data_IF_999317949959
#
_entry.id   IF_999317949959
#
_cell.length_a   1.000
_cell.length_b   1.000
_cell.length_c   1.000
_cell.angle_alpha   90.00
_cell.angle_beta   90.00
_cell.angle_gamma   90.00
#
_symmetry.space_group_name_H-M   'P 1'
#
loop_
_entity.id
_entity.type
_entity.pdbx_description
1 polymer ?
#
# COMPACT_ATOMS: atom_id res chain seq x y z
N UNK A 1 37.75 -8.60 45.93
CA UNK A 1 37.71 -7.46 44.69
C UNK A 1 38.12 -8.33 43.78
N UNK A 2 36.79 -7.68 42.89
CA UNK A 2 36.04 -8.41 41.68
C UNK A 2 36.37 -7.32 40.53
N UNK A 3 37.14 -6.89 39.57
CA UNK A 3 37.24 -6.09 38.65
C UNK A 3 35.65 -5.94 37.84
N UNK A 4 34.69 -4.59 37.70
CA UNK A 4 33.47 -4.60 36.83
C UNK A 4 33.97 -4.87 35.59
N UNK A 5 33.55 -6.27 35.04
CA UNK A 5 33.45 -6.29 33.42
C UNK A 5 32.97 -4.87 33.32
N UNK A 6 33.69 -4.43 31.77
CA UNK A 6 33.95 -3.15 30.63
C UNK A 6 32.19 -3.33 29.65
N UNK A 7 31.77 -2.30 30.15
CA UNK A 7 30.53 -2.33 29.17
C UNK A 7 30.21 -2.90 27.76
N UNK A 8 29.41 -3.60 27.24
CA UNK A 8 28.71 -4.21 26.26
C UNK A 8 29.10 -2.96 25.77
N UNK A 9 30.20 -3.33 23.65
CA UNK A 9 29.21 -2.01 23.15
C UNK A 9 27.80 -2.18 22.60
N UNK A 10 27.00 -1.54 23.40
CA UNK A 10 25.50 -1.56 22.92
C UNK A 10 25.57 -0.50 21.08
N UNK A 11 25.60 -1.68 20.59
CA UNK A 11 25.16 -1.28 18.70
C UNK A 11 24.35 -0.21 18.47
N UNK A 12 25.34 0.80 17.66
CA UNK A 12 24.16 2.11 17.93
C UNK A 12 22.87 2.11 18.27
N UNK A 13 21.74 3.01 18.51
CA UNK A 13 20.73 2.66 18.91
C UNK A 13 19.88 2.79 17.47
N UNK A 14 18.64 1.76 17.69
CA UNK A 14 18.23 2.12 16.13
C UNK A 14 17.57 3.72 16.40
N UNK A 15 17.72 3.91 14.71
CA UNK A 15 17.11 5.38 14.65
C UNK A 15 15.75 5.59 14.82
N UNK A 16 15.42 5.93 15.65
CA UNK A 16 14.12 5.85 16.48
C UNK A 16 13.07 6.52 15.26
N UNK A 17 12.21 4.96 16.04
CA UNK A 17 10.75 4.53 15.46
C UNK A 17 9.88 5.60 15.27
N UNK A 18 9.52 6.05 13.94
CA UNK A 18 8.90 7.05 13.97
C UNK A 18 7.08 6.72 13.83
N UNK A 19 6.91 6.64 14.86
CA UNK A 19 5.51 6.57 15.54
C UNK A 19 4.31 7.03 14.52
N UNK A 20 4.45 8.39 13.89
CA UNK A 20 3.20 8.44 13.28
C UNK A 20 3.05 8.18 12.25
N UNK A 21 4.40 7.09 11.40
CA UNK A 21 4.27 6.84 10.38
C UNK A 21 3.10 5.34 10.30
N UNK A 22 3.55 4.75 11.59
CA UNK A 22 2.82 3.99 11.72
C UNK A 22 1.20 4.09 11.60
N UNK A 23 0.97 5.39 12.29
CA UNK A 23 -0.81 6.18 12.19
C UNK A 23 -0.98 6.42 10.05
N UNK A 24 -0.15 6.43 9.59
CA UNK A 24 -0.48 6.51 8.20
C UNK A 24 -0.25 5.61 7.54
N UNK A 25 0.54 4.51 7.62
CA UNK A 25 -0.15 3.05 7.64
C UNK A 25 -1.11 2.68 7.62
N UNK A 26 -1.50 2.77 8.92
CA UNK A 26 -3.15 2.03 9.40
C UNK A 26 -4.39 3.14 8.45
N UNK A 27 -3.98 4.51 8.32
CA UNK A 27 -5.03 4.81 7.51
C UNK A 27 -4.69 4.39 6.23
N UNK A 28 -3.66 4.22 5.46
CA UNK A 28 -3.79 3.53 4.06
C UNK A 28 -3.96 2.27 4.38
N UNK A 29 -4.36 1.36 5.38
CA UNK A 29 -4.79 0.41 5.20
C UNK A 29 -6.43 0.34 5.35
N UNK A 30 -7.32 1.40 5.68
CA UNK A 30 -8.39 1.20 5.81
C UNK A 30 -8.78 1.93 4.38
N UNK A 31 -7.68 3.00 3.48
CA UNK A 31 -8.36 3.50 2.42
C UNK A 31 -8.19 2.10 1.37
N UNK A 32 -6.97 1.08 0.91
CA UNK A 32 -7.76 0.09 0.42
C UNK A 32 -8.08 -1.02 0.41
N UNK A 33 -8.79 -0.83 1.99
CA UNK A 33 -10.08 -1.76 2.19
C UNK A 33 -11.47 -1.37 1.17
N UNK A 34 -11.45 0.31 1.69
CA UNK A 34 -12.72 1.21 1.27
C UNK A 34 -12.42 1.08 -0.17
N UNK A 35 -11.54 1.10 -1.14
CA UNK A 35 -11.33 1.33 -2.22
C UNK A 35 -11.75 -0.34 -2.73
N UNK A 36 -11.59 -1.23 -2.50
CA UNK A 36 -11.80 -3.00 -2.46
C UNK A 36 -13.52 -2.56 -2.58
N UNK A 37 -14.00 -2.28 -1.27
CA UNK A 37 -15.04 -2.29 -1.07
C UNK A 37 -16.03 -1.54 -1.69
N UNK A 38 -15.73 -0.56 -2.55
CA UNK A 38 -16.55 0.70 -3.22
C UNK A 38 -16.34 0.03 -4.79
N UNK A 39 -14.90 -0.77 -5.21
CA UNK A 39 -14.98 -1.20 -6.47
C UNK A 39 -15.80 -2.62 -6.71
N UNK A 40 -16.33 -3.53 -5.52
CA UNK A 40 -16.99 -4.55 -5.32
C UNK A 40 -18.36 -4.26 -5.58
N UNK A 41 -19.44 -3.27 -4.85
CA UNK A 41 -20.49 -2.89 -4.75
C UNK A 41 -21.06 -1.33 -5.00
N UNK A 42 -20.06 -0.72 -5.02
CA UNK A 42 -20.15 0.67 -6.00
C UNK A 42 -19.41 0.65 -7.02
N UNK A 43 -19.13 0.51 -8.06
CA UNK A 43 -18.20 0.49 -9.12
C UNK A 43 -18.79 1.89 -10.39
N UNK A 44 -19.86 2.38 -9.62
CA UNK A 44 -19.79 4.23 -10.01
C UNK A 44 -18.75 4.57 -9.57
N UNK A 45 -18.67 4.96 -8.58
CA UNK A 45 -17.38 5.51 -8.18
C UNK A 45 -16.22 5.92 -8.95
N UNK A 46 -15.86 4.67 -9.58
CA UNK A 46 -14.84 4.47 -10.44
C UNK A 46 -15.21 4.32 -11.86
N UNK A 47 -16.28 5.07 -12.05
CA UNK A 47 -16.77 5.16 -14.17
C UNK A 47 -16.16 6.09 -14.51
N UNK A 48 -15.42 6.08 -15.48
CA UNK A 48 -14.71 6.90 -16.72
C UNK A 48 -15.12 7.88 -16.99
N UNK A 49 -16.70 8.01 -17.36
CA UNK A 49 -17.48 8.70 -18.00
C UNK A 49 -18.31 9.81 -16.99
N UNK A 50 -18.00 9.98 -15.86
CA UNK A 50 -18.38 11.11 -14.60
C UNK A 50 -18.86 12.33 -14.94
N UNK A 51 -19.79 12.68 -14.57
CA UNK A 51 -20.16 14.03 -15.73
C UNK A 51 -20.66 15.20 -14.09
N UNK A 52 -20.57 16.05 -14.16
CA UNK A 52 -20.59 16.95 -12.95
C UNK A 52 -19.89 16.65 -11.94
N UNK A 53 -19.50 17.85 -10.71
CA UNK A 53 -18.31 17.50 -9.58
C UNK A 53 -19.26 16.66 -8.26
N UNK A 54 -17.97 15.67 -7.93
CA UNK A 54 -19.09 14.71 -7.34
C UNK A 54 -17.55 14.37 -5.99
N UNK A 55 -17.83 13.78 -5.21
CA UNK A 55 -17.23 13.69 -3.70
C UNK A 55 -15.55 13.38 -4.34
N UNK A 56 -16.06 12.26 -5.22
CA UNK A 56 -14.98 11.89 -5.80
C UNK A 56 -13.69 12.67 -6.81
N UNK A 57 -13.93 14.05 -6.63
CA UNK A 57 -13.41 15.60 -6.97
C UNK A 57 -12.77 16.11 -6.45
N UNK A 58 -13.07 15.95 -5.27
CA UNK A 58 -12.30 16.77 -3.76
C UNK A 58 -11.13 15.61 -3.06
N UNK A 59 -10.13 16.22 -2.78
CA UNK A 59 -9.27 15.93 -1.59
C UNK A 59 -9.67 15.18 -1.13
N UNK A 60 -10.56 14.01 -0.29
CA UNK A 60 -10.93 13.48 0.68
C UNK A 60 -11.12 12.26 0.07
N UNK A 61 -11.04 12.12 -1.52
CA UNK A 61 -10.85 10.76 -2.37
C UNK A 61 -9.91 10.23 -1.83
N UNK A 62 -8.60 10.55 -1.70
CA UNK A 62 -7.77 10.23 -0.77
C UNK A 62 -7.64 9.05 -0.68
N UNK A 63 -8.60 8.98 0.37
CA UNK A 63 -9.18 8.18 1.33
C UNK A 63 -9.70 6.34 1.21
N UNK A 64 -10.02 6.82 -0.28
CA UNK A 64 -10.69 5.75 -1.14
C UNK A 64 -9.94 5.37 -2.61
N UNK A 65 -8.62 6.65 -2.84
CA UNK A 65 -8.04 5.99 -3.95
C UNK A 65 -7.15 4.77 -3.21
N UNK A 66 -7.45 3.88 -4.19
CA UNK A 66 -6.62 2.37 -3.41
C UNK A 66 -4.89 2.80 -4.16
N UNK A 67 -5.21 3.17 -4.99
CA UNK A 67 -3.55 3.47 -5.63
C UNK A 67 -2.11 4.20 -4.90
N UNK A 68 -2.95 5.47 -4.66
CA UNK A 68 -2.23 6.07 -3.64
C UNK A 68 -1.70 5.44 -2.61
N UNK A 69 -3.15 4.88 -1.96
CA UNK A 69 -2.89 3.95 -0.71
C UNK A 69 -1.63 2.73 -0.49
N UNK A 70 -1.65 2.11 -2.29
CA UNK A 70 -0.69 1.40 -2.29
C UNK A 70 0.61 2.24 -2.12
N UNK A 71 0.71 3.01 -2.93
CA UNK A 71 2.20 4.00 -2.90
C UNK A 71 2.33 4.69 -1.94
N UNK A 72 1.54 4.64 -1.12
CA UNK A 72 2.21 5.33 0.49
C UNK A 72 2.79 3.90 1.42
N UNK A 73 2.04 2.83 0.98
CA UNK A 73 2.52 1.97 1.78
C UNK A 73 3.92 1.10 1.01
N UNK A 74 4.18 1.32 -0.37
CA UNK A 74 5.55 1.38 -0.67
C UNK A 74 6.60 2.61 -0.44
N UNK A 75 6.21 3.58 -0.36
CA UNK A 75 7.10 4.55 0.41
C UNK A 75 7.54 4.24 1.70
N UNK A 76 6.58 3.86 2.49
CA UNK A 76 6.94 3.61 4.05
C UNK A 76 7.77 2.83 3.81
N UNK A 77 7.58 1.35 3.12
CA UNK A 77 8.64 0.11 3.35
C UNK A 77 9.10 1.25 2.93
N UNK A 78 9.98 1.45 1.88
CA UNK A 78 11.31 2.05 1.61
C UNK A 78 12.13 2.69 2.86
N UNK A 79 10.96 3.74 3.10
CA UNK A 79 11.84 3.95 4.40
C UNK A 79 12.08 3.22 6.03
N UNK A 80 11.17 2.64 5.84
CA UNK A 80 11.80 1.46 7.00
C UNK A 80 13.06 0.67 6.97
N UNK A 81 12.58 0.25 5.18
CA UNK A 81 14.31 -0.20 4.65
C UNK A 81 15.32 -0.12 5.11
N UNK A 82 15.43 1.66 4.46
CA UNK A 82 16.68 2.35 4.60
C UNK A 82 17.08 2.37 6.03
N UNK A 83 16.25 2.34 6.70
CA UNK A 83 16.21 2.56 8.46
C UNK A 83 16.75 1.10 9.24
N UNK A 84 16.16 0.37 8.39
CA UNK A 84 17.13 -1.19 8.88
C UNK A 84 18.07 -1.81 7.68
N UNK A 85 18.53 -1.10 7.58
CA UNK A 85 19.17 -1.61 6.13
C UNK A 85 20.34 -2.66 6.61
N UNK A 86 21.31 -3.77 5.68
CA UNK A 86 22.10 -4.30 6.14
C UNK A 86 23.41 -4.00 6.18
N UNK A 87 24.65 -3.77 7.27
CA UNK A 87 25.52 -2.98 7.47
C UNK A 87 26.84 -3.33 6.40
N UNK A 88 26.66 -5.01 5.75
CA UNK A 88 27.39 -5.19 5.06
C UNK A 88 26.56 -5.97 3.89
N UNK A 89 27.48 -6.31 2.64
CA UNK A 89 26.76 -7.36 1.79
C UNK A 89 26.61 -8.88 2.27
N UNK A 90 27.66 -8.86 3.09
CA UNK A 90 27.20 -10.51 3.74
C UNK A 90 26.11 -10.45 5.04
N UNK A 91 25.46 -9.91 5.38
CA UNK A 91 24.17 -9.66 6.02
C UNK A 91 22.62 -9.89 4.71
N UNK A 92 23.23 -9.39 3.75
CA UNK A 92 22.25 -8.76 2.86
C UNK A 92 21.16 -10.37 3.05
N UNK A 93 21.87 -11.12 2.15
CA UNK A 93 21.39 -12.26 2.11
C UNK A 93 20.29 -13.07 3.11
N UNK A 94 20.66 -12.76 4.15
CA UNK A 94 20.10 -13.47 5.02
C UNK A 94 18.90 -12.45 5.54
N UNK A 95 18.82 -11.46 5.71
CA UNK A 95 17.79 -10.26 5.97
C UNK A 95 16.71 -10.28 4.97
N UNK A 96 17.42 -10.60 3.38
CA UNK A 96 16.22 -10.67 2.26
C UNK A 96 15.42 -12.11 3.14
N UNK A 97 16.01 -13.21 3.11
CA UNK A 97 15.53 -14.47 3.34
C UNK A 97 14.90 -14.31 4.72
N UNK A 98 14.87 -13.53 5.56
CA UNK A 98 13.88 -13.54 6.97
C UNK A 98 12.57 -12.99 6.22
N UNK A 99 12.84 -11.56 5.51
CA UNK A 99 12.01 -10.60 5.04
C UNK A 99 11.07 -11.75 4.21
N UNK A 100 11.47 -12.42 3.30
CA UNK A 100 10.45 -13.92 2.44
C UNK A 100 9.57 -13.96 3.34
N UNK A 101 10.10 -15.13 4.27
CA UNK A 101 9.45 -15.54 5.82
C UNK A 101 8.62 -14.76 6.43
N UNK A 102 8.95 -13.81 6.64
CA UNK A 102 7.59 -12.58 7.08
C UNK A 102 6.83 -12.49 6.38
N UNK A 103 6.75 -12.35 5.11
CA UNK A 103 5.87 -12.07 4.10
C UNK A 103 5.20 -13.21 3.52
N UNK A 104 5.64 -14.43 3.14
CA UNK A 104 4.95 -15.67 2.94
C UNK A 104 4.56 -16.64 4.09
N UNK A 105 4.76 -16.73 5.51
CA UNK A 105 3.77 -16.81 6.29
C UNK A 105 2.63 -16.68 6.62
N UNK A 106 2.26 -15.23 6.98
CA UNK A 106 0.90 -14.60 6.44
C UNK A 106 0.06 -14.41 5.35
N UNK A 107 1.05 -14.21 3.95
CA UNK A 107 0.63 -14.14 2.76
C UNK A 107 -0.24 -15.67 2.50
N UNK A 108 0.39 -16.86 2.94
CA UNK A 108 -0.27 -18.26 2.87
C UNK A 108 -1.18 -18.34 3.56
N UNK A 109 -1.14 -18.27 5.20
CA UNK A 109 -2.14 -17.79 5.74
C UNK A 109 -3.41 -17.62 5.54
N UNK A 110 -3.42 -16.32 4.78
CA UNK A 110 -4.13 -15.14 4.56
C UNK A 110 -5.09 -15.92 2.76
N UNK A 111 -4.30 -16.53 2.07
CA UNK A 111 -4.81 -17.49 1.26
C UNK A 111 -5.31 -18.81 1.62
N UNK A 112 -5.19 -19.31 2.54
CA UNK A 112 -5.90 -20.54 3.08
C UNK A 112 -7.32 -19.81 3.73
N UNK A 113 -7.32 -19.13 4.37
CA UNK A 113 -8.55 -18.30 5.12
C UNK A 113 -9.58 -17.88 3.95
N UNK A 114 -8.78 -17.08 2.65
CA UNK A 114 -9.20 -16.98 0.94
C UNK A 114 -10.06 -17.85 0.87
N UNK A 115 -9.70 -19.46 0.72
CA UNK A 115 -9.97 -20.70 -0.03
C UNK A 115 -10.96 -21.00 0.96
N UNK A 116 -11.10 -20.96 2.62
CA UNK A 116 -12.08 -21.54 3.02
C UNK A 116 -13.31 -20.61 2.76
N UNK A 117 -13.40 -19.33 3.01
CA UNK A 117 -14.38 -18.52 2.68
C UNK A 117 -14.70 -18.71 1.12
N UNK A 118 -14.41 -18.97 0.06
CA UNK A 118 -14.47 -18.64 -1.40
C UNK A 118 -14.99 -20.52 -1.47
N UNK A 119 -14.83 -21.12 -0.61
CA UNK A 119 -15.31 -22.56 -0.58
C UNK A 119 -16.25 -22.80 0.30
N UNK A 120 -16.45 -22.25 1.11
CA UNK A 120 -18.22 -21.80 2.16
C UNK A 120 -18.88 -20.95 1.68
N UNK A 121 -18.29 -20.22 0.51
CA UNK A 121 -19.59 -19.01 -0.14
C UNK A 121 -19.46 -19.04 -1.71
N UNK A 122 -19.27 -20.45 -2.19
CA UNK A 122 -18.61 -20.17 -3.85
C UNK A 122 -19.90 -19.78 -4.74
N UNK A 123 -20.98 -19.51 -4.81
CA UNK A 123 -21.82 -18.86 -5.65
C UNK A 123 -21.56 -16.90 -4.95
N UNK A 124 -21.28 -16.79 -3.91
CA UNK A 124 -21.21 -15.04 -3.26
C UNK A 124 -20.71 -14.06 -4.51
N UNK A 125 -19.50 -14.27 -4.94
CA UNK A 125 -18.93 -13.26 -5.86
C UNK A 125 -19.51 -13.36 -7.00
N UNK A 126 -19.98 -14.51 -7.63
CA UNK A 126 -20.63 -14.45 -8.98
C UNK A 126 -22.00 -13.91 -8.66
N UNK A 127 -23.09 -13.72 -7.62
CA UNK A 127 -24.22 -13.59 -7.49
C UNK A 127 -23.73 -11.60 -6.49
N UNK A 128 -23.10 -11.50 -6.31
CA UNK A 128 -22.79 -10.05 -6.34
C UNK A 128 -22.18 -9.27 -7.62
N UNK A 129 -21.74 -9.73 -8.02
CA UNK A 129 -21.06 -9.35 -9.74
C UNK A 129 -22.19 -9.30 -10.51
N UNK A 130 -23.60 -9.77 -10.28
CA UNK A 130 -24.02 -10.14 -10.74
C UNK A 130 -25.62 -8.89 -10.74
N UNK A 131 -25.57 -8.29 -9.33
CA UNK A 131 -26.44 -7.03 -9.08
C UNK A 131 -25.66 -6.13 -9.10
N UNK A 132 -24.32 -6.06 -8.71
CA UNK A 132 -23.42 -4.63 -8.50
C UNK A 132 -22.54 -3.83 -10.23
N UNK A 133 -22.82 -5.31 -11.18
CA UNK A 133 -22.11 -5.42 -12.44
C UNK A 133 -20.33 -4.81 -12.28
N UNK A 134 -20.15 -4.93 -11.15
CA UNK A 134 -18.29 -4.69 -10.89
C UNK A 134 -18.23 -6.05 -11.61
N UNK A 135 -16.88 -5.30 -12.51
CA UNK A 135 -16.42 -6.04 -12.83
C UNK A 135 -14.86 -6.46 -12.22
N UNK A 136 -14.93 -6.41 -10.69
CA UNK A 136 -13.81 -6.27 -10.55
C UNK A 136 -13.80 -7.87 -9.77
N UNK A 137 -14.80 -8.40 -9.24
CA UNK A 137 -15.02 -10.04 -9.05
C UNK A 137 -14.32 -11.24 -9.92
N UNK A 138 -13.68 -10.74 -11.43
CA UNK A 138 -12.94 -11.50 -12.27
C UNK A 138 -11.83 -11.87 -12.17
N UNK A 139 -10.68 -10.83 -10.72
CA UNK A 139 -10.01 -10.83 -10.73
C UNK A 139 -9.40 -12.10 -8.95
N UNK A 140 -10.69 -12.60 -8.98
CA UNK A 140 -10.75 -13.61 -7.93
C UNK A 140 -11.27 -14.58 -8.25
N UNK A 141 -10.68 -16.11 -7.75
CA UNK A 141 -11.33 -17.46 -8.11
C UNK A 141 -13.08 -17.16 -7.93
N UNK A 142 -14.14 -17.56 -9.21
CA UNK A 142 -14.98 -18.19 -9.10
C UNK A 142 -15.43 -19.73 -9.01
N UNK A 143 -16.52 -20.10 -9.26
CA UNK A 143 -16.77 -21.94 -9.27
C UNK A 143 -16.59 -21.95 -10.40
N UNK A 144 -15.68 -23.33 -10.63
CA UNK A 144 -15.14 -24.35 -9.97
C UNK A 144 -13.94 -23.79 -8.83
N UNK A 145 -13.89 -23.41 -7.44
CA UNK A 145 -12.92 -23.22 -6.74
C UNK A 145 -11.72 -24.22 -6.88
N UNK A 146 -10.47 -23.72 -6.75
CA UNK A 146 -8.93 -24.13 -7.00
C UNK A 146 -9.06 -25.32 -5.53
N UNK A 147 -8.55 -26.22 -5.82
CA UNK A 147 -8.13 -27.35 -4.28
C UNK A 147 -7.44 -26.04 -3.30
N UNK A 148 -7.41 -26.29 -2.36
CA UNK A 148 -6.24 -26.13 -0.58
C UNK A 148 -4.76 -26.23 -1.37
N UNK A 149 -4.41 -26.92 -1.63
CA UNK A 149 -2.88 -26.90 -2.40
C UNK A 149 -2.20 -25.83 -3.29
N UNK A 150 -3.70 -25.45 -3.84
CA UNK A 150 -3.27 -24.54 -5.21
C UNK A 150 -2.95 -23.48 -4.18
N UNK A 151 -4.30 -23.23 -3.11
CA UNK A 151 -4.20 -22.28 -2.15
C UNK A 151 -2.99 -21.68 -1.38
N UNK A 152 -2.30 -22.60 -1.08
CA UNK A 152 -1.36 -22.32 0.13
C UNK A 152 0.31 -22.59 -1.08
N UNK A 153 0.62 -23.03 -1.85
CA UNK A 153 0.79 -22.68 -3.65
C UNK A 153 0.97 -21.35 -3.32
N UNK A 154 -0.13 -20.55 -4.24
CA UNK A 154 -0.45 -19.28 -4.29
C UNK A 154 0.03 -18.27 -2.92
N UNK A 155 0.28 -18.45 -2.09
CA UNK A 155 0.17 -17.77 -0.98
C UNK A 155 1.82 -18.13 -0.81
N UNK A 156 2.15 -18.96 -0.47
CA UNK A 156 3.24 -19.13 0.02
C UNK A 156 4.56 -18.95 -0.64
N UNK A 157 4.81 -19.23 -2.44
CA UNK A 157 5.80 -19.55 -3.21
C UNK A 157 4.69 -18.93 -4.42
N UNK A 158 3.51 -18.95 -4.92
CA UNK A 158 3.51 -18.45 -6.57
C UNK A 158 3.32 -16.58 -6.54
N UNK A 159 2.90 -15.84 -5.38
CA UNK A 159 2.45 -15.15 -5.35
C UNK A 159 4.24 -14.01 -5.54
N UNK A 160 5.71 -14.67 -5.24
CA UNK A 160 6.68 -14.15 -5.13
C UNK A 160 7.27 -14.49 -6.94
N UNK A 161 7.08 -15.91 -7.26
CA UNK A 161 7.47 -16.07 -8.34
C UNK A 161 6.68 -15.74 -9.63
N UNK A 162 5.70 -15.50 -9.92
CA UNK A 162 4.76 -15.43 -10.64
C UNK A 162 3.95 -13.98 -10.42
N UNK A 163 3.34 -13.93 -9.42
CA UNK A 163 2.28 -12.78 -9.27
C UNK A 163 1.17 -13.74 -9.14
N UNK A 164 0.92 -15.06 -9.08
CA UNK A 164 -0.19 -15.06 -8.99
C UNK A 164 -1.10 -15.30 -7.34
N UNK A 165 -1.89 -14.67 -7.62
CA UNK A 165 -3.07 -14.22 -6.27
C UNK A 165 -4.28 -14.29 -6.70
N UNK A 166 -4.96 -15.13 -7.43
CA UNK A 166 -6.84 -15.22 -7.63
C UNK A 166 -7.71 -15.53 -6.15
N UNK A 167 -6.66 -16.19 -4.93
CA UNK A 167 -7.39 -16.48 -3.96
C UNK A 167 -7.39 -15.05 -3.14
N UNK A 168 -6.62 -14.13 -3.54
CA UNK A 168 -6.48 -12.96 -2.94
C UNK A 168 -5.88 -11.85 -3.67
N UNK A 169 -6.43 -10.79 -4.36
CA UNK A 169 -5.47 -10.44 -5.32
C UNK A 169 -4.43 -8.87 -4.94
N UNK A 170 -4.58 -8.73 -3.62
CA UNK A 170 -4.00 -7.49 -3.21
C UNK A 170 -2.72 -8.22 -2.74
N UNK A 171 -2.70 -9.90 -2.21
CA UNK A 171 -0.98 -10.37 -2.07
C UNK A 171 0.16 -9.86 -3.48
N UNK A 172 -0.44 -9.76 -4.69
CA UNK A 172 0.46 -9.14 -5.46
C UNK A 172 1.49 -8.24 -5.03
N UNK A 173 1.12 -7.57 -3.81
CA UNK A 173 2.32 -6.67 -3.67
C UNK A 173 3.35 -7.08 -2.62
N UNK A 174 3.28 -8.26 -2.95
CA UNK A 174 3.94 -9.41 -1.71
C UNK A 174 5.31 -9.52 -2.46
N UNK A 175 5.65 -9.55 -4.04
CA UNK A 175 6.44 -9.45 -5.24
C UNK A 175 7.03 -8.38 -5.07
N UNK A 176 6.11 -7.28 -5.17
CA UNK A 176 6.83 -5.77 -5.31
C UNK A 176 7.12 -5.53 -3.82
N UNK A 177 7.07 -5.58 -2.68
CA UNK A 177 7.98 -5.84 -1.20
C UNK A 177 8.92 -6.76 -1.02
N UNK A 178 9.07 -7.86 -1.77
CA UNK A 178 10.51 -8.73 -1.69
C UNK A 178 11.45 -7.87 -3.06
N UNK A 179 10.54 -7.63 -3.97
CA UNK A 179 11.75 -6.94 -4.93
C UNK A 179 11.99 -5.52 -4.81
N UNK A 180 11.17 -5.04 -3.83
CA UNK A 180 12.10 -3.92 -3.11
C UNK A 180 12.85 -3.89 -2.37
N UNK A 181 12.93 -4.99 -1.54
CA UNK A 181 13.53 -5.32 -0.63
C UNK A 181 15.07 -5.80 -1.16
N UNK A 182 15.49 -6.55 -2.08
CA UNK A 182 16.47 -6.40 -2.63
C UNK A 182 16.92 -5.23 -3.40
N UNK A 183 16.39 -4.02 -4.16
CA UNK A 183 16.93 -3.21 -4.49
C UNK A 183 17.51 -2.11 -3.12
N UNK A 184 16.43 -1.72 -2.28
CA UNK A 184 16.78 -1.38 -0.80
C UNK A 184 18.01 -1.81 0.13
N UNK A 185 17.94 -2.94 0.25
CA UNK A 185 19.40 -3.51 0.99
C UNK A 185 20.73 -3.51 -0.06
N UNK A 186 20.64 -4.02 -1.17
CA UNK A 186 21.40 -4.76 -2.54
C UNK A 186 22.12 -2.92 -2.51
N UNK A 187 21.39 -1.98 -2.38
CA UNK A 187 21.72 -0.73 -2.40
C UNK A 187 22.48 -0.23 -2.03
N UNK A 188 22.18 -0.53 -0.16
CA UNK A 188 22.62 0.28 0.82
C UNK A 188 23.69 -0.50 1.37
N UNK A 189 23.86 -1.93 1.22
CA UNK A 189 25.20 -3.11 1.29
C UNK A 189 26.49 -2.41 0.21
N UNK A 190 26.10 -1.93 -1.29
CA UNK A 190 27.04 -1.32 -2.33
C UNK A 190 27.29 -0.07 -1.86
N UNK A 191 26.29 1.05 -1.59
CA UNK A 191 26.61 2.29 -1.52
C UNK A 191 27.29 2.95 0.50
N UNK A 192 27.87 3.91 0.14
CA UNK A 192 28.04 4.88 1.22
C UNK A 192 27.51 5.96 1.18
N UNK A 193 27.31 6.08 2.57
CA UNK A 193 26.29 7.43 2.82
C UNK A 193 25.82 8.48 1.77
N UNK A 194 27.19 9.00 1.51
CA UNK A 194 27.18 10.46 0.50
C UNK A 194 26.54 9.75 -0.86
N UNK A 195 26.58 8.83 -1.12
CA UNK A 195 25.96 8.10 -2.51
C UNK A 195 24.42 7.97 -2.72
N UNK A 196 24.49 7.46 -1.36
CA UNK A 196 22.89 6.66 -1.14
C UNK A 196 21.87 7.98 -1.64
N UNK A 197 21.57 9.25 -1.60
CA UNK A 197 20.57 10.13 -1.70
C UNK A 197 20.60 10.37 -3.18
N UNK A 198 21.62 10.75 -3.55
CA UNK A 198 21.72 10.45 -5.40
C UNK A 198 21.62 9.34 -5.85
N UNK A 199 22.25 8.33 -5.59
CA UNK A 199 21.47 6.43 -6.44
C UNK A 199 20.18 6.74 -5.70
N UNK A 200 18.92 7.21 -5.23
CA UNK A 200 17.65 7.12 -4.78
C UNK A 200 16.80 7.75 -6.10
N UNK A 201 17.94 9.25 -6.03
CA UNK A 201 17.13 10.29 -6.79
C UNK A 201 17.39 9.55 -8.36
N UNK A 202 18.64 8.70 -8.69
CA UNK A 202 18.78 7.91 -9.91
C UNK A 202 17.48 7.07 -10.29
N UNK A 203 17.51 6.19 -8.79
CA UNK A 203 16.72 5.45 -9.26
C UNK A 203 15.28 5.84 -9.39
N UNK A 204 15.10 6.21 -8.79
CA UNK A 204 13.58 7.29 -9.35
C UNK A 204 13.07 8.13 -10.49
N UNK A 205 14.20 8.29 -11.12
CA UNK A 205 14.21 8.76 -12.46
C UNK A 205 14.40 7.43 -13.26
N UNK A 206 15.32 6.31 -13.06
CA UNK A 206 15.29 5.69 -13.95
C UNK A 206 13.90 4.48 -14.01
N UNK A 207 13.40 4.32 -12.86
CA UNK A 207 12.67 3.36 -12.55
C UNK A 207 10.95 3.81 -13.42
N UNK A 208 11.17 5.20 -12.82
CA UNK A 208 10.16 6.01 -13.73
C UNK A 208 10.00 6.14 -15.23
N UNK A 209 10.70 6.25 -15.67
CA UNK A 209 11.07 6.10 -17.49
C UNK A 209 11.20 4.69 -17.68
N UNK A 210 11.43 3.53 -17.23
CA UNK A 210 10.50 2.57 -17.35
C UNK A 210 9.34 2.00 -16.46
N UNK A 211 8.59 3.14 -16.21
CA UNK A 211 6.79 2.19 -15.85
C UNK A 211 7.22 1.32 -14.78
N UNK A 212 8.09 1.40 -14.05
CA UNK A 212 8.13 0.65 -12.69
C UNK A 212 7.67 1.47 -11.31
N UNK A 213 7.14 2.01 -11.88
CA UNK A 213 6.73 2.94 -10.34
C UNK A 213 6.02 2.58 -8.92
N UNK A 214 6.11 0.83 -8.67
CA UNK A 214 6.32 0.48 -7.24
C UNK A 214 8.25 0.82 -6.41
N UNK A 215 8.92 0.73 -7.68
CA UNK A 215 10.24 1.26 -7.24
C UNK A 215 10.71 2.74 -7.11
N UNK A 216 9.73 3.78 -8.09
CA UNK A 216 10.07 4.90 -7.62
C UNK A 216 9.59 5.11 -6.13
N UNK A 217 8.75 4.75 -5.92
CA UNK A 217 8.06 4.56 -4.36
C UNK A 217 8.63 4.28 -3.07
N UNK A 218 9.34 3.30 -3.28
CA UNK A 218 10.45 2.56 -2.63
C UNK A 218 11.96 3.60 -2.50
N UNK A 219 12.54 3.56 -3.51
CA UNK A 219 13.30 5.01 -3.91
C UNK A 219 13.08 6.00 -3.17
N UNK A 220 11.73 6.73 -3.96
CA UNK A 220 11.30 7.94 -2.84
C UNK A 220 11.30 7.69 -0.81
N UNK A 221 10.61 7.04 -0.44
CA UNK A 221 10.65 6.49 1.07
C UNK A 221 12.40 6.30 1.38
N UNK A 222 13.31 5.77 0.71
CA UNK A 222 14.35 5.24 0.98
C UNK A 222 15.21 6.72 0.84
N UNK A 223 15.00 7.48 0.00
CA UNK A 223 15.73 9.09 -0.05
C UNK A 223 15.10 10.30 1.51
N UNK A 224 13.65 10.63 1.72
CA UNK A 224 13.50 10.99 2.33
C UNK A 224 14.12 10.63 3.50
N UNK A 225 14.76 9.29 3.77
CA UNK A 225 14.74 8.28 4.90
C UNK A 225 16.40 9.04 4.93
N UNK A 226 17.32 9.11 3.82
CA UNK A 226 18.48 9.94 3.95
C UNK A 226 18.39 11.14 3.93
N UNK A 227 17.58 12.05 3.94
CA UNK A 227 17.03 13.62 3.72
C UNK A 227 16.49 13.71 5.09
N UNK A 228 16.10 12.95 6.19
CA UNK A 228 15.41 13.23 7.39
C UNK A 228 16.02 14.23 8.20
N UNK A 229 17.58 14.02 8.19
CA UNK A 229 18.06 14.63 9.26
C UNK A 229 18.40 16.59 8.55
N UNK A 230 17.85 16.63 7.73
CA UNK A 230 17.42 17.80 6.74
C UNK A 230 16.33 18.37 6.94
N UNK A 231 15.53 17.99 7.48
CA UNK A 231 14.03 17.63 7.96
C UNK A 231 13.42 18.90 9.05
N UNK A 232 13.08 19.77 8.87
CA UNK A 232 13.26 20.31 10.03
C UNK A 232 11.38 20.94 10.54
N UNK A 233 11.27 21.40 11.31
CA UNK A 233 9.44 21.77 11.65
C UNK A 233 9.33 23.16 11.06
N UNK A 234 8.20 22.91 9.84
CA UNK A 234 7.96 24.03 9.04
C UNK A 234 6.54 23.39 8.77
N UNK A 235 5.46 23.79 9.84
CA UNK A 235 3.81 23.73 9.59
C UNK A 235 3.35 24.62 8.32
N UNK A 236 3.92 25.89 7.61
CA UNK A 236 3.04 25.99 6.92
C UNK A 236 3.39 25.24 5.67
N UNK A 237 4.70 25.36 5.11
CA UNK A 237 5.35 24.36 4.32
C UNK A 237 4.31 23.16 4.38
N UNK A 238 4.62 21.86 5.51
CA UNK A 238 4.26 20.71 5.62
C UNK A 238 3.05 20.80 5.67
N UNK A 239 1.83 21.42 5.95
CA UNK A 239 0.32 21.90 5.81
C UNK A 239 -0.04 22.10 3.83
N UNK A 240 1.01 22.47 3.40
CA UNK A 240 0.90 23.07 2.09
C UNK A 240 0.93 21.67 1.17
N UNK A 241 2.27 20.74 1.59
CA UNK A 241 2.30 19.77 1.19
C UNK A 241 1.40 18.55 1.46
N UNK A 242 0.70 18.56 2.53
CA UNK A 242 0.19 17.52 3.09
C UNK A 242 -1.58 17.70 2.18
N UNK A 243 -1.85 19.15 1.85
CA UNK A 243 -3.11 19.47 0.95
C UNK A 243 -2.75 19.04 -0.36
N UNK A 244 -1.61 19.13 -0.66
CA UNK A 244 -0.75 19.21 -2.30
C UNK A 244 -0.97 17.61 -1.96
N UNK A 245 -1.05 16.41 -1.21
CA UNK A 245 -0.33 15.16 -1.38
C UNK A 245 -1.65 14.73 -1.70
N UNK A 246 -2.74 15.59 -0.76
CA UNK A 246 -4.31 14.35 -0.48
C UNK A 246 -5.12 15.24 -2.02
N UNK A 247 -4.89 16.29 -2.58
CA UNK A 247 -5.44 16.55 -3.90
C UNK A 247 -5.17 15.51 -5.05
N UNK A 248 -2.96 15.23 -5.09
CA UNK A 248 -3.09 14.53 -6.16
C UNK A 248 -3.11 12.74 -6.25
N UNK A 249 -3.74 13.03 -4.73
CA UNK A 249 -3.36 11.16 -4.13
C UNK A 249 -5.12 11.27 -4.29
N UNK A 250 -5.60 12.01 -4.19
CA UNK A 250 -7.16 11.99 -4.38
C UNK A 250 -7.76 11.75 -5.86
N UNK A 251 -7.18 12.21 -6.75
CA UNK A 251 -7.63 11.89 -8.09
C UNK A 251 -7.69 11.08 -8.66
N UNK A 252 -8.67 10.25 -8.82
CA UNK A 252 -9.32 9.11 -9.26
C UNK A 252 -9.61 9.00 -10.84
N UNK A 253 -9.30 8.16 -11.82
CA UNK A 253 -9.13 8.70 -12.87
C UNK A 253 -10.48 8.29 -13.64
N UNK A 254 -10.97 9.24 -14.69
CA UNK A 254 -12.42 8.70 -15.08
C UNK A 254 -13.60 10.04 -15.32
N UNK A 255 -13.19 11.23 -14.99
CA UNK A 255 -13.61 12.39 -15.22
C UNK A 255 -14.02 13.17 -16.31
N UNK A 256 -14.86 12.89 -16.71
CA UNK A 256 -15.36 13.35 -18.81
C UNK A 256 -15.14 14.58 -18.83
N UNK A 257 -14.61 15.53 -18.18
CA UNK A 257 -13.97 17.28 -18.20
C UNK A 257 -12.22 16.47 -18.38
N UNK A 258 -11.57 15.20 -18.37
CA UNK A 258 -10.13 14.79 -18.36
C UNK A 258 -9.67 15.18 -17.53
N UNK A 259 -8.04 14.90 -17.55
CA UNK A 259 -7.22 14.93 -16.17
C UNK A 259 -7.02 15.81 -15.05
N UNK A 260 -8.20 16.88 -15.16
CA UNK A 260 -8.44 18.13 -14.36
C UNK A 260 -6.60 18.65 -14.22
N UNK A 261 -6.51 19.16 -13.00
CA UNK A 261 -5.11 20.01 -13.21
C UNK A 261 -3.87 18.91 -13.46
N UNK A 262 -4.18 17.72 -13.10
CA UNK A 262 -2.58 17.02 -13.83
C UNK A 262 -2.93 16.65 -15.06
N UNK A 263 -3.66 17.60 -15.75
CA UNK A 263 -3.83 16.74 -17.44
C UNK A 263 -2.43 17.27 -17.97
N UNK A 264 -1.90 18.30 -17.37
CA UNK A 264 -0.54 18.64 -18.08
C UNK A 264 0.81 17.46 -17.80
N UNK A 265 0.55 16.94 -17.02
CA UNK A 265 1.73 16.19 -16.02
C UNK A 265 0.95 14.85 -16.34
N UNK A 266 0.21 14.25 -16.44
CA UNK A 266 -0.32 12.75 -17.09
C UNK A 266 0.42 11.97 -17.66
N UNK A 267 0.60 12.56 -18.52
CA UNK A 267 1.51 11.92 -20.14
C UNK A 267 2.64 11.71 -19.79
N UNK A 268 3.15 12.13 -18.50
CA UNK A 268 4.49 11.80 -18.38
C UNK A 268 4.77 11.08 -17.42
N UNK A 269 3.48 11.30 -16.13
CA UNK A 269 3.56 10.33 -14.60
C UNK A 269 3.15 9.21 -15.09
N UNK A 270 1.99 9.44 -15.95
CA UNK A 270 0.70 8.32 -15.64
C UNK A 270 0.27 8.64 -14.35
N UNK A 271 -1.02 7.68 -14.40
CA UNK A 271 -2.08 7.55 -12.78
C UNK A 271 -0.91 6.91 -11.78
N UNK A 272 0.27 6.41 -11.93
CA UNK A 272 0.75 5.94 -10.63
C UNK A 272 2.20 6.83 -10.74
N UNK A 273 2.51 7.16 -10.79
CA UNK A 273 3.57 8.05 -10.95
C UNK A 273 2.97 9.63 -10.04
N UNK A 274 1.77 9.72 -10.44
CA UNK A 274 1.27 11.10 -9.23
C UNK A 274 1.34 10.62 -7.94
N UNK A 275 0.23 9.22 -7.87
CA UNK A 275 0.34 8.74 -6.63
C UNK A 275 1.65 8.49 -5.78
N UNK A 276 2.63 8.12 -6.76
CA UNK A 276 4.00 7.60 -5.99
C UNK A 276 4.49 9.29 -5.24
N UNK A 277 4.50 10.10 -6.44
CA UNK A 277 5.22 11.85 -5.82
C UNK A 277 3.90 12.44 -4.73
N UNK A 278 2.47 11.83 -4.74
CA UNK A 278 1.98 12.35 -3.72
C UNK A 278 2.15 11.84 -2.13
N UNK A 279 2.46 10.40 -2.30
CA UNK A 279 3.02 9.44 -1.21
C UNK A 279 4.09 10.27 -0.41
N UNK A 280 5.14 10.44 -1.12
CA UNK A 280 6.32 11.13 -1.19
C UNK A 280 5.86 12.66 -0.31
N UNK A 281 4.97 13.48 -0.64
CA UNK A 281 4.38 14.28 0.02
C UNK A 281 3.88 14.27 0.94
N UNK A 282 2.99 13.52 1.24
CA UNK A 282 2.39 13.14 2.16
C UNK A 282 3.25 12.46 3.74
N UNK A 283 4.77 11.45 3.38
CA UNK A 283 5.18 11.32 4.14
C UNK A 283 6.00 12.59 5.04
N UNK A 284 6.64 13.22 4.09
CA UNK A 284 7.41 14.84 4.09
C UNK A 284 6.54 15.73 4.71
N UNK A 285 5.51 15.81 4.76
CA UNK A 285 4.46 16.71 5.16
C UNK A 285 4.30 16.37 6.88
N UNK A 286 3.87 14.80 6.90
CA UNK A 286 3.94 14.19 8.25
C UNK A 286 5.41 14.81 9.12
N UNK A 287 6.15 14.45 8.24
CA UNK A 287 7.66 14.37 9.30
C UNK A 287 7.77 15.91 9.41
N UNK A 288 7.22 17.11 8.90
CA UNK A 288 7.50 18.53 8.93
C UNK A 288 6.56 18.92 9.98
N UNK A 289 5.52 18.19 10.40
CA UNK A 289 4.30 19.13 10.74
C UNK A 289 4.01 18.43 11.90
N UNK A 290 4.59 19.35 12.80
CA UNK A 290 3.84 18.71 14.41
C UNK A 290 2.36 18.45 14.71
N UNK A 291 1.89 19.20 14.43
CA UNK A 291 0.39 19.03 14.14
C UNK A 291 -0.28 17.65 13.73
N UNK A 292 0.27 17.35 12.31
CA UNK A 292 -0.01 16.24 11.70
C UNK A 292 1.03 14.63 12.75
N UNK A 293 1.88 14.68 12.88
CA UNK A 293 2.58 14.10 14.02
C UNK A 293 1.71 13.45 15.33
N UNK A 294 1.19 14.48 15.71
CA UNK A 294 0.02 14.46 17.13
C UNK A 294 -0.63 13.94 16.78
N UNK A 295 -1.60 13.80 15.27
CA UNK A 295 -2.95 13.32 14.68
C UNK A 295 -2.68 11.92 14.43
N UNK A 296 -1.29 11.73 13.53
CA UNK A 296 -1.14 10.20 13.36
C UNK A 296 -0.74 9.16 14.37
N UNK A 297 0.03 9.78 15.70
CA UNK A 297 1.12 9.41 16.86
C UNK A 297 -0.81 9.37 17.53
N UNK A 298 -1.95 9.79 17.44
CA UNK A 298 -3.04 9.43 18.13
C UNK A 298 -3.64 7.89 18.51
N UNK A 299 -4.07 7.58 19.19
CA UNK A 299 -4.33 6.30 19.84
C UNK A 299 -4.96 5.45 19.34
N UNK A 300 -6.05 5.81 18.71
CA UNK A 300 -6.83 4.90 17.41
C UNK A 300 -5.73 4.98 16.17
N UNK A 301 -5.21 5.70 15.46
CA UNK A 301 -4.31 5.60 14.30
C UNK A 301 -3.14 5.06 14.32
N UNK A 302 -2.93 4.70 15.89
CA UNK A 302 -1.58 3.93 16.53
C UNK A 302 -2.36 2.03 16.31
N UNK A 303 -3.30 2.44 16.61
CA UNK A 303 -4.02 0.75 16.70
C UNK A 303 -4.20 0.14 15.37
N UNK A 304 -4.78 0.77 14.17
CA UNK A 304 -4.91 1.09 13.05
C UNK A 304 -4.11 0.66 12.13
N UNK A 305 -2.84 1.20 12.55
CA UNK A 305 -1.05 0.89 12.25
C UNK A 305 -0.73 -0.28 12.53
N UNK A 306 -0.93 -0.95 13.78
CA UNK A 306 -1.01 -2.51 14.19
C UNK A 306 -1.82 -3.27 13.63
N UNK A 307 -2.59 -2.84 13.21
CA UNK A 307 -3.57 -3.89 12.14
C UNK A 307 -3.58 -3.51 10.77
N UNK A 308 -2.97 -2.86 10.55
CA UNK A 308 -2.53 -2.61 9.08
C UNK A 308 -2.38 -3.57 7.89
N UNK A 309 -1.16 -4.36 8.75
CA UNK A 309 -1.20 -5.71 7.88
C UNK A 309 -2.01 -7.10 7.76
N UNK A 310 -2.96 -7.22 8.88
CA UNK A 310 -3.54 -8.21 8.95
C UNK A 310 -4.87 -8.06 8.31
N UNK A 311 -5.41 -6.38 8.76
CA UNK A 311 -6.25 -6.01 7.87
C UNK A 311 -6.22 -5.63 5.99
N UNK A 312 -4.86 -5.37 5.61
CA UNK A 312 -4.77 -5.67 4.03
C UNK A 312 -4.70 -7.37 3.95
N UNK A 313 -4.12 -7.85 4.28
CA UNK A 313 -4.27 -9.55 4.11
C UNK A 313 -5.95 -10.28 4.04
N UNK A 314 -6.67 -9.72 5.19
CA UNK A 314 -7.86 -10.20 5.21
C UNK A 314 -8.68 -9.53 4.28
N UNK A 315 -8.81 -8.42 4.00
CA UNK A 315 -9.90 -7.70 3.54
C UNK A 315 -10.89 -8.25 2.40
N UNK A 316 -9.88 -8.46 0.92
CA UNK A 316 -10.56 -8.95 0.01
C UNK A 316 -11.19 -10.22 0.29
N UNK A 317 -10.62 -11.15 0.76
CA UNK A 317 -11.48 -12.79 1.10
C UNK A 317 -12.95 -12.60 1.54
N UNK A 318 -12.45 -11.53 2.75
CA UNK A 318 -13.60 -11.07 3.48
C UNK A 318 -15.03 -10.24 2.13
N UNK A 319 -14.64 -9.30 1.18
CA UNK A 319 -15.40 -8.85 0.31
C UNK A 319 -15.91 -10.49 -0.36
N UNK A 320 -15.30 -10.23 -1.03
CA UNK A 320 -15.85 -11.36 -2.14
C UNK A 320 -16.30 -13.23 -1.73
N UNK A 321 -16.29 -13.07 -0.46
CA UNK A 321 -17.20 -14.18 -0.30
C UNK A 321 -18.23 -13.74 1.17
N UNK A 322 -17.79 -13.46 2.36
CA UNK A 322 -19.01 -13.34 3.49
C UNK A 322 -19.52 -11.88 3.35
N UNK A 323 -19.20 -10.83 3.02
CA UNK A 323 -19.74 -9.57 2.73
C UNK A 323 -20.70 -9.32 0.85
N UNK A 324 -20.01 -10.55 0.22
CA UNK A 324 -20.82 -10.74 -0.91
C UNK A 324 -22.01 -11.44 -0.86
N UNK A 325 -21.92 -12.66 0.00
CA UNK A 325 -22.96 -13.48 0.62
C UNK A 325 -24.28 -12.74 1.09
N UNK A 326 -23.55 -11.35 1.98
CA UNK A 326 -24.77 -10.78 2.53
C UNK A 326 -25.53 -9.69 1.85
N UNK A 327 -24.69 -8.61 1.08
CA UNK A 327 -24.74 -8.25 -0.14
C UNK A 327 -25.87 -8.70 -1.33
N UNK A 328 -25.71 -10.37 -1.66
CA UNK A 328 -26.59 -10.50 -2.42
C UNK A 328 -27.66 -10.91 -1.58
N UNK A 329 -28.04 -11.47 -0.32
CA UNK A 329 -28.90 -11.56 0.49
C UNK A 329 -29.97 -10.20 1.09
N UNK A 330 -29.52 -8.51 1.00
CA UNK A 330 -29.76 -7.72 1.39
C UNK A 330 -29.92 -6.39 0.43
N UNK A 331 -29.23 -6.73 -0.68
CA UNK A 331 -29.60 -5.65 -2.08
C UNK A 331 -30.99 -5.72 -2.64
N UNK A 332 -31.77 -7.04 -2.69
CA UNK A 332 -32.94 -6.59 -2.87
C UNK A 332 -34.32 -5.69 -2.51
N UNK A 333 -33.13 -5.55 -0.97
CA UNK A 333 -33.99 -4.39 0.05
C UNK A 333 -33.62 -2.77 0.10
N UNK A 334 -32.77 -2.65 -0.32
CA UNK A 334 -32.18 -1.59 -0.69
C UNK A 334 -33.31 -0.67 -2.26
N UNK A 335 -33.06 0.61 -1.30
CA UNK A 335 -34.38 1.60 -2.09
C UNK A 335 -33.75 1.64 -3.73
N UNK A 336 -32.40 1.19 -3.96
CA UNK A 336 -32.19 0.85 -5.58
C UNK A 336 -32.59 -0.25 -6.52
N UNK A 337 -33.35 -1.32 -5.74
CA UNK A 337 -33.62 -2.61 -6.31
C UNK A 337 -35.63 -2.21 -6.58
N UNK A 338 -36.05 -1.07 -5.97
CA UNK A 338 -37.07 -0.43 -6.55
C UNK A 338 -37.40 0.27 -7.33
N UNK A 339 -36.17 0.98 -8.17
CA UNK A 339 -35.94 1.60 -8.89
C UNK A 339 -35.53 1.15 -10.44
N UNK A 340 -35.62 -0.12 -10.76
CA UNK A 340 -35.77 -0.90 -11.74
C UNK A 340 -36.85 -1.26 -12.57
#
# INVERSE_FOLDING_TARGET
>A
MTAPLPPSKAGPLPAARVTSLDGVRGVAACAVAAFHFLYAFRPDVYARDRTGFSLEDLPVAALWNGHFAVAVFFALSGFVLAASSPRSLREAPLMIGLRYVRLAVPALISSAIAWAWLTGFPDAGRAAQALSGSSWFRWTYQPPIPPLSQALWEGGIGVFLDGTTRFNNPLWTMRAELIGSLLIYGSYALLKGRTRAPAMVLGMVGFGLAEVYFLVAFCGGALVFELRDRLRDNAPVGWLLFALALTAGGIIPGHAAGGGLIGPVWPYLGAYGVCDIAAILLIVSVLITPGLRGFFEHTLLQRLGEMSFPLYLVHVPLIVAPAAFVFDRFSPLSPLGLAG
#
